data_IF_947109041163
#
_entry.id   IF_947109041163
#
_cell.length_a   1.000
_cell.length_b   1.000
_cell.length_c   1.000
_cell.angle_alpha   90.00
_cell.angle_beta   90.00
_cell.angle_gamma   90.00
#
_symmetry.space_group_name_H-M   'P 1'
#
loop_
_entity.id
_entity.type
_entity.pdbx_description
1 polymer ?
#
# COMPACT_ATOMS: atom_id res chain seq x y z
N UNK A 1 -4.30 -5.10 22.29
CA UNK A 1 -4.38 -5.83 21.74
C UNK A 1 -2.83 -5.79 21.19
N UNK A 2 -1.85 -6.88 21.16
CA UNK A 2 -0.40 -6.80 20.63
C UNK A 2 -1.01 -6.76 18.92
N UNK A 3 0.03 -5.78 18.37
CA UNK A 3 0.07 -5.47 16.81
C UNK A 3 0.70 -7.24 16.51
N UNK A 4 0.36 -7.94 15.31
CA UNK A 4 0.62 -9.24 14.75
C UNK A 4 1.44 -8.26 14.19
N UNK A 5 2.83 -8.43 14.56
CA UNK A 5 3.99 -8.15 13.48
C UNK A 5 3.91 -8.97 12.30
N UNK A 6 3.21 -7.95 11.15
CA UNK A 6 3.35 -8.49 9.76
C UNK A 6 4.65 -8.53 8.75
N UNK A 7 5.72 -9.31 8.27
CA UNK A 7 6.69 -9.07 7.43
C UNK A 7 5.77 -7.62 6.07
N UNK A 8 6.64 -7.00 5.71
CA UNK A 8 6.14 -6.11 4.65
C UNK A 8 6.87 -6.63 3.40
N UNK A 9 6.24 -7.33 2.41
CA UNK A 9 6.73 -7.51 1.42
C UNK A 9 6.31 -6.34 0.03
N UNK A 10 7.28 -6.49 -0.48
CA UNK A 10 7.08 -5.25 -1.76
C UNK A 10 7.48 -5.73 -2.86
N UNK A 11 6.04 -6.51 -4.10
CA UNK A 11 6.25 -6.29 -4.97
C UNK A 11 7.12 -5.71 -6.15
N UNK A 12 8.06 -6.76 -7.37
CA UNK A 12 8.36 -5.66 -7.94
C UNK A 12 8.06 -4.65 -8.48
N UNK A 13 6.56 -4.58 -9.09
CA UNK A 13 5.95 -2.86 -9.82
C UNK A 13 5.73 -2.04 -8.74
N UNK A 14 5.29 -2.60 -7.20
CA UNK A 14 5.74 -1.45 -6.30
C UNK A 14 6.76 -0.71 -5.86
N UNK A 15 7.93 -1.17 -6.09
CA UNK A 15 9.14 -0.87 -6.34
C UNK A 15 9.56 0.13 -7.11
N UNK A 16 9.12 -0.36 -8.04
CA UNK A 16 8.98 0.66 -9.58
C UNK A 16 8.18 1.85 -9.31
N UNK A 17 7.02 1.18 -9.16
CA UNK A 17 6.15 2.81 -8.52
C UNK A 17 6.96 3.79 -8.17
N UNK A 18 7.02 3.25 -6.61
CA UNK A 18 8.39 3.82 -5.39
C UNK A 18 9.38 4.90 -6.22
N UNK A 19 10.29 4.48 -7.23
CA UNK A 19 11.24 4.54 -7.89
C UNK A 19 10.72 5.73 -8.97
N UNK A 20 10.13 5.42 -9.66
CA UNK A 20 9.04 6.82 -10.13
C UNK A 20 8.54 7.82 -9.49
N UNK A 21 7.93 7.38 -8.10
CA UNK A 21 8.00 8.80 -7.37
C UNK A 21 8.89 9.17 -7.10
N UNK A 22 9.90 8.47 -6.76
CA UNK A 22 11.51 9.75 -5.57
C UNK A 22 11.57 10.17 -7.09
N UNK A 23 11.87 9.98 -8.20
CA UNK A 23 12.50 10.93 -9.66
C UNK A 23 11.26 12.24 -9.99
N UNK A 24 9.89 11.70 -9.99
CA UNK A 24 9.22 12.76 -10.63
C UNK A 24 8.13 13.16 -8.98
N UNK A 25 7.99 13.05 -8.57
CA UNK A 25 7.21 13.82 -6.93
C UNK A 25 7.61 12.99 -5.58
N UNK A 26 8.92 13.49 -5.19
CA UNK A 26 9.77 13.24 -4.17
C UNK A 26 8.11 13.04 -2.51
N UNK A 27 7.21 14.19 -2.90
CA UNK A 27 6.32 14.56 -1.47
C UNK A 27 5.31 13.18 -2.01
N UNK A 28 5.10 12.24 -3.48
CA UNK A 28 4.32 11.54 -3.07
C UNK A 28 5.31 10.33 -2.77
N UNK A 29 5.93 9.61 -3.19
CA UNK A 29 7.11 8.86 -2.42
C UNK A 29 7.05 9.10 -1.21
N UNK A 30 7.26 10.29 -0.24
CA UNK A 30 6.91 9.80 1.18
C UNK A 30 5.81 10.03 1.96
N UNK A 31 4.89 10.09 1.07
CA UNK A 31 3.52 9.31 1.38
C UNK A 31 3.39 8.40 1.14
N UNK A 32 3.64 7.58 0.20
CA UNK A 32 3.40 6.17 -0.14
C UNK A 32 3.92 5.53 1.30
N UNK A 33 5.74 5.86 1.79
CA UNK A 33 6.19 5.17 2.97
C UNK A 33 5.20 5.49 4.02
N UNK A 34 4.68 6.96 4.22
CA UNK A 34 3.90 7.17 5.84
C UNK A 34 2.15 6.01 5.28
N UNK A 35 2.08 5.59 4.21
CA UNK A 35 0.77 4.84 4.37
C UNK A 35 1.28 3.40 4.65
N UNK A 36 2.40 3.02 4.00
CA UNK A 36 2.86 1.52 4.66
C UNK A 36 2.99 1.16 5.68
N UNK A 37 3.76 2.51 6.63
CA UNK A 37 3.84 2.44 8.07
C UNK A 37 2.35 2.34 8.79
N UNK A 38 1.97 3.02 8.22
CA UNK A 38 0.00 3.18 8.63
C UNK A 38 -0.52 1.42 8.43
N UNK A 39 -0.37 1.15 7.14
CA UNK A 39 -0.84 -0.06 6.97
C UNK A 39 0.05 -1.30 7.80
N UNK A 40 1.09 -1.30 8.22
CA UNK A 40 1.41 -1.95 9.04
C UNK A 40 0.91 -2.52 10.48
N UNK A 41 1.09 -0.85 10.84
CA UNK A 41 0.27 -0.62 12.19
C UNK A 41 -1.38 -1.35 12.36
N UNK A 42 -2.24 -1.00 11.71
CA UNK A 42 -3.61 -1.57 11.08
C UNK A 42 -4.04 -1.26 10.06
N UNK A 43 -4.05 -2.92 9.16
CA UNK A 43 -4.08 -2.94 7.70
C UNK A 43 -5.54 -2.09 7.16
N UNK A 44 -6.65 -2.56 8.13
CA UNK A 44 -7.91 -1.80 7.90
C UNK A 44 -8.46 -0.75 8.09
N UNK A 45 -7.83 0.13 9.09
CA UNK A 45 -8.07 1.30 9.27
C UNK A 45 -6.93 2.30 9.15
N UNK A 46 -7.35 3.72 9.76
CA UNK A 46 -6.41 5.09 9.14
C UNK A 46 -6.28 5.49 7.96
N UNK A 47 -5.40 6.43 7.28
CA UNK A 47 -5.10 7.18 6.74
C UNK A 47 -5.08 6.56 5.53
N UNK A 48 -6.08 7.68 4.26
CA UNK A 48 -5.73 7.10 2.82
C UNK A 48 -7.20 6.47 2.52
N UNK A 49 -8.14 5.99 3.76
CA UNK A 49 -9.61 5.81 3.05
C UNK A 49 -9.28 4.36 2.74
N UNK A 50 -9.10 3.26 3.63
CA UNK A 50 -9.02 1.64 3.16
C UNK A 50 -10.03 1.53 2.65
N UNK A 51 -10.13 0.83 1.90
CA UNK A 51 -11.56 0.14 0.65
C UNK A 51 -10.82 -1.31 0.66
N UNK A 52 -11.52 -2.61 0.47
CA UNK A 52 -11.20 -3.76 0.27
C UNK A 52 -11.80 -4.09 -1.20
N UNK A 53 -10.68 -4.59 -2.10
CA UNK A 53 -10.95 -4.84 -3.51
C UNK A 53 -11.55 -6.38 -3.63
N UNK A 54 -13.20 -6.61 -3.75
CA UNK A 54 -13.76 -7.46 -4.27
C UNK A 54 -13.42 -8.73 -5.43
N UNK A 55 -12.64 -7.83 -6.32
CA UNK A 55 -12.16 -8.56 -7.64
C UNK A 55 -11.25 -8.99 -8.33
N UNK A 56 -9.85 -8.85 -7.17
CA UNK A 56 -8.30 -8.98 -7.01
C UNK A 56 -8.14 -10.60 -5.92
N UNK A 57 -8.26 -10.51 -5.03
CA UNK A 57 -7.93 -11.61 -4.17
C UNK A 57 -8.68 -11.33 -3.02
N UNK A 58 -9.29 -12.60 -1.99
CA UNK A 58 -9.52 -12.41 -0.72
C UNK A 58 -8.31 -11.77 -0.12
N UNK A 59 -9.14 -10.51 0.94
CA UNK A 59 -7.90 -9.84 1.60
C UNK A 59 -7.21 -8.73 0.92
N UNK A 60 -7.82 -8.57 -0.37
CA UNK A 60 -6.95 -6.91 -1.06
C UNK A 60 -7.64 -5.74 -0.58
N UNK A 61 -6.70 -4.61 -0.67
CA UNK A 61 -7.39 -3.41 -0.20
C UNK A 61 -6.83 -2.32 -0.59
N UNK A 62 -6.98 -1.35 -1.20
CA UNK A 62 -6.08 0.12 -1.68
C UNK A 62 -6.49 1.14 -0.15
N UNK A 63 -5.66 1.44 -0.30
CA UNK A 63 -5.47 3.02 0.13
C UNK A 63 -5.34 4.50 -0.69
N UNK A 64 -5.83 5.28 -0.62
CA UNK A 64 -5.52 6.52 -1.55
C UNK A 64 -4.15 7.40 -1.24
N UNK A 65 -3.62 7.21 -2.23
CA UNK A 65 -2.03 7.46 -2.37
C UNK A 65 -2.25 9.22 -3.00
N UNK A 66 -3.12 9.42 -4.22
CA UNK A 66 -3.13 10.68 -4.40
C UNK A 66 -4.68 10.56 -4.64
N UNK A 67 -5.25 11.85 -5.38
CA UNK A 67 -6.55 11.59 -5.76
C UNK A 67 -6.66 10.57 -6.60
N UNK A 68 -5.83 10.60 -7.98
CA UNK A 68 -6.01 9.68 -9.20
C UNK A 68 -5.16 7.73 -8.66
N UNK A 69 -4.32 8.29 -7.73
CA UNK A 69 -3.32 6.64 -7.88
C UNK A 69 -3.55 5.95 -5.95
N UNK A 70 -3.83 4.66 -6.30
CA UNK A 70 -3.73 4.16 -4.92
C UNK A 70 -2.61 3.10 -4.34
N UNK A 71 -2.26 2.75 -2.97
CA UNK A 71 -1.83 1.85 -2.74
C UNK A 71 -2.37 0.60 -2.97
N UNK A 72 -2.17 -0.43 -3.41
CA UNK A 72 -3.11 -1.85 -3.48
C UNK A 72 -1.95 -2.70 -2.74
N UNK A 73 -3.01 -3.50 -1.85
CA UNK A 73 -1.71 -4.36 -0.85
C UNK A 73 -2.27 -5.46 -0.55
N UNK A 74 -2.17 -6.49 -0.09
CA UNK A 74 -2.75 -7.83 0.25
C UNK A 74 -2.44 -8.23 1.84
N UNK A 75 -3.17 -8.59 2.69
CA UNK A 75 -3.05 -8.60 4.29
C UNK A 75 -3.35 -10.49 4.27
N UNK A 76 -2.02 -10.82 4.21
CA UNK A 76 -2.30 -12.12 4.84
C UNK A 76 -1.91 -12.15 6.55
N UNK A 77 -1.84 -13.71 7.42
CA UNK A 77 -1.56 -13.73 8.48
C UNK A 77 -0.50 -13.03 9.31
N UNK A 78 0.63 -13.30 8.48
CA UNK A 78 2.16 -13.62 9.00
C UNK A 78 2.63 -11.73 7.97
N UNK A 79 1.45 -11.67 6.80
CA UNK A 79 2.82 -10.25 5.73
C UNK A 79 1.75 -9.59 5.32
N UNK A 80 2.09 -8.54 5.09
CA UNK A 80 1.38 -7.60 4.11
C UNK A 80 1.83 -7.09 2.93
N UNK A 81 1.44 -8.27 1.59
CA UNK A 81 2.21 -7.56 0.30
C UNK A 81 1.59 -6.56 -0.37
N UNK A 82 2.42 -5.79 -0.86
CA UNK A 82 2.65 -4.14 -1.53
C UNK A 82 2.67 -4.42 -2.83
N UNK A 83 1.73 -4.71 -3.79
CA UNK A 83 1.44 -4.77 -4.86
C UNK A 83 1.68 -3.74 -5.93
N UNK A 84 1.22 -2.74 -5.77
CA UNK A 84 1.33 -1.18 -6.98
C UNK A 84 1.06 0.06 -6.06
N UNK A 85 1.46 1.29 -6.39
CA UNK A 85 1.49 2.19 -5.60
C UNK A 85 1.14 3.42 -7.09
N UNK A 86 0.77 3.05 -8.10
CA UNK A 86 0.43 3.48 -9.13
C UNK A 86 -0.48 3.00 -10.10
N UNK A 87 -1.21 3.64 -11.03
CA UNK A 87 -1.92 3.23 -11.57
C UNK A 87 -1.53 3.51 -12.86
N UNK A 88 -1.01 2.26 -13.57
CA UNK A 88 -0.84 2.48 -15.64
C UNK A 88 -2.18 2.10 -16.01
N UNK A 89 -2.11 3.38 -16.62
CA UNK A 89 -3.04 3.33 -17.86
C UNK A 89 -2.35 2.50 -18.87
#
# INVERSE_FOLDING_TARGET
MKTKQRESVFQPEFREDLRYWVETDRKVALRAFALVEAIMRDPFTGPGKPEPLKYLASGAWSRRLTQEHRIVYLVRDDRSDFLQARYHY
#
